data_IF_481978632594
#
_entry.id   IF_481978632594
#
_cell.length_a   1.000
_cell.length_b   1.000
_cell.length_c   1.000
_cell.angle_alpha   90.00
_cell.angle_beta   90.00
_cell.angle_gamma   90.00
#
_symmetry.space_group_name_H-M   'P 1'
#
loop_
_entity.id
_entity.type
_entity.pdbx_description
1 polymer ?
#
# COMPACT_ATOMS: atom_id res chain seq x y z
N UNK A 1 -17.86 2.67 -1.31
CA UNK A 1 -17.23 2.15 -0.43
C UNK A 1 -15.90 3.54 -0.46
N UNK A 2 -16.09 4.26 0.59
CA UNK A 2 -14.81 4.87 0.98
C UNK A 2 -13.94 5.21 0.88
N UNK A 3 -13.24 5.84 -0.06
CA UNK A 3 -11.41 5.39 -0.16
C UNK A 3 -10.71 5.53 1.39
N UNK A 4 -9.75 5.28 1.79
CA UNK A 4 -8.83 5.17 2.88
C UNK A 4 -7.98 6.87 2.64
N UNK A 5 -8.08 7.07 3.54
CA UNK A 5 -6.97 8.67 3.76
C UNK A 5 -5.59 7.53 3.61
N UNK A 6 -4.48 8.79 3.04
CA UNK A 6 -3.11 8.48 3.25
C UNK A 6 -2.28 8.12 4.42
N UNK A 7 -3.26 8.92 5.44
CA UNK A 7 -3.02 8.46 7.08
C UNK A 7 -3.31 7.17 7.39
N UNK A 8 -4.63 6.75 7.01
CA UNK A 8 -5.42 5.59 7.60
C UNK A 8 -4.35 4.24 7.24
N UNK A 9 -3.92 4.61 5.75
CA UNK A 9 -3.54 3.87 4.99
C UNK A 9 -1.93 3.09 5.24
N UNK A 10 -1.01 4.87 5.85
CA UNK A 10 0.29 4.47 6.56
C UNK A 10 0.04 4.24 7.70
N UNK A 11 -0.97 4.30 8.57
CA UNK A 11 -1.26 3.76 9.72
C UNK A 11 -0.88 2.06 9.66
N UNK A 12 -2.04 1.79 8.91
CA UNK A 12 -2.30 0.14 8.26
C UNK A 12 -1.01 -0.84 8.44
N UNK A 13 -0.31 -0.04 6.88
CA UNK A 13 1.09 -0.51 6.37
C UNK A 13 2.06 -0.15 7.62
N UNK A 14 1.88 0.21 8.84
CA UNK A 14 2.88 0.10 10.23
C UNK A 14 2.63 -0.97 10.94
N UNK A 15 1.74 -1.24 10.82
CA UNK A 15 0.89 -2.25 11.87
C UNK A 15 1.43 -3.28 11.04
N UNK A 16 0.69 -3.64 10.12
CA UNK A 16 0.95 -4.82 9.27
C UNK A 16 2.49 -5.24 9.29
N UNK A 17 3.96 -4.01 9.08
CA UNK A 17 5.51 -4.48 8.99
C UNK A 17 5.65 -4.25 11.08
N UNK A 18 5.25 -3.99 11.83
CA UNK A 18 5.13 -3.98 13.26
C UNK A 18 5.11 -5.49 13.67
N UNK A 19 3.48 -6.14 12.96
CA UNK A 19 3.30 -7.63 13.21
C UNK A 19 4.21 -8.78 12.50
N UNK A 20 4.63 -8.29 11.40
CA UNK A 20 5.49 -9.00 10.31
C UNK A 20 6.83 -8.68 10.03
N UNK A 21 7.18 -8.30 10.55
CA UNK A 21 8.88 -7.28 10.32
C UNK A 21 10.04 -7.86 9.37
N UNK A 22 9.91 -9.25 9.64
CA UNK A 22 10.98 -10.13 8.35
C UNK A 22 10.08 -10.64 6.93
N UNK A 23 8.97 -10.15 7.11
CA UNK A 23 8.16 -10.60 5.40
C UNK A 23 8.94 -9.79 4.92
N UNK A 24 8.77 -10.79 3.23
CA UNK A 24 9.64 -10.08 2.27
C UNK A 24 8.67 -10.58 1.24
N UNK A 25 7.92 -9.09 0.14
CA UNK A 25 7.20 -9.77 -0.86
C UNK A 25 7.27 -8.52 -1.81
N UNK A 26 8.08 -9.14 -3.11
CA UNK A 26 8.66 -8.61 -4.57
C UNK A 26 7.04 -8.48 -5.52
N UNK A 27 6.11 -8.07 -5.12
CA UNK A 27 5.07 -8.43 -5.88
C UNK A 27 3.68 -7.26 -6.09
N UNK A 28 3.00 -7.31 -6.92
CA UNK A 28 1.92 -6.41 -7.54
C UNK A 28 1.03 -6.46 -5.89
N UNK A 29 0.06 -5.58 -6.04
CA UNK A 29 -0.78 -5.20 -4.74
C UNK A 29 -1.80 -6.48 -4.52
N UNK A 30 -2.13 -7.38 -5.37
CA UNK A 30 -3.09 -8.87 -5.42
C UNK A 30 -2.48 -9.90 -6.18
N UNK A 31 -2.16 -11.11 -5.56
CA UNK A 31 -1.69 -12.35 -6.97
C UNK A 31 -3.33 -12.23 -7.52
N UNK A 32 -2.35 -12.82 -8.76
CA UNK A 32 -3.22 -13.22 -9.77
C UNK A 32 -3.85 -14.56 -10.35
N UNK A 33 -2.82 -15.26 -9.49
CA UNK A 33 -3.34 -16.48 -9.32
C UNK A 33 -4.81 -16.80 -8.25
N UNK A 34 -4.56 -16.67 -7.15
CA UNK A 34 -5.31 -16.28 -5.76
C UNK A 34 -6.24 -15.43 -5.72
N UNK A 35 -5.72 -14.08 -6.62
CA UNK A 35 -6.87 -13.35 -6.07
C UNK A 35 -6.45 -12.40 -4.25
N UNK A 36 -5.00 -13.16 -3.61
CA UNK A 36 -5.12 -12.51 -2.34
C UNK A 36 -4.16 -11.32 -2.49
N UNK A 37 -3.97 -10.68 -1.10
CA UNK A 37 -3.18 -9.28 -1.32
C UNK A 37 -1.76 -9.95 -1.16
N UNK A 38 -1.04 -9.22 -2.10
CA UNK A 38 0.72 -10.03 -1.59
C UNK A 38 1.65 -8.52 -1.54
N UNK A 39 1.59 -7.58 -1.50
CA UNK A 39 2.75 -6.63 -1.33
C UNK A 39 1.81 -5.80 -0.22
N UNK A 40 2.94 -5.31 0.76
CA UNK A 40 2.37 -4.41 2.27
C UNK A 40 1.14 -3.34 2.13
N UNK A 41 1.42 -2.65 0.73
CA UNK A 41 0.38 -1.99 0.40
C UNK A 41 -0.88 -2.37 0.25
N UNK A 42 -0.91 -3.37 -0.86
CA UNK A 42 -1.84 -4.77 -1.38
C UNK A 42 -2.65 -5.10 -0.15
N UNK A 43 -1.70 -5.71 1.22
CA UNK A 43 -2.88 -6.01 2.40
C UNK A 43 -3.12 -5.27 3.34
N UNK A 44 -3.11 -3.83 3.12
CA UNK A 44 -3.87 -2.40 3.84
C UNK A 44 -4.66 -2.83 3.27
N UNK A 45 -4.92 -1.95 1.84
CA UNK A 45 -5.90 -2.09 0.75
C UNK A 45 -6.94 -3.33 1.21
N UNK A 46 -6.36 -4.38 1.38
CA UNK A 46 -7.29 -5.32 1.37
C UNK A 46 -8.28 -5.03 3.26
N UNK A 47 -7.68 -4.65 3.71
CA UNK A 47 -8.01 -4.35 5.11
C UNK A 47 -9.30 -3.15 5.20
N UNK A 48 -9.47 -2.13 4.21
CA UNK A 48 -9.86 -1.57 3.80
C UNK A 48 -11.03 -1.66 2.47
N UNK A 49 -11.49 -3.33 2.38
CA UNK A 49 -12.27 -3.63 1.57
C UNK A 49 -12.05 -4.07 0.09
N UNK A 50 -10.94 -3.26 -0.05
CA UNK A 50 -10.28 -3.58 -1.75
C UNK A 50 -10.03 -5.10 -1.71
N UNK A 51 -10.50 -5.62 -3.24
CA UNK A 51 -10.40 -7.16 -3.63
C UNK A 51 -9.34 -7.01 -4.70
N UNK A 52 -8.68 -7.88 -5.48
CA UNK A 52 -8.69 -8.70 -6.82
C UNK A 52 -9.57 -7.98 -7.95
N UNK A 53 -10.59 -8.18 -8.03
CA UNK A 53 -11.43 -7.36 -8.92
C UNK A 53 -11.81 -6.15 -9.24
N UNK A 54 -11.38 -5.57 -7.56
CA UNK A 54 -11.06 -4.08 -7.59
C UNK A 54 -10.33 -3.36 -8.66
N UNK A 55 -9.05 -3.81 -8.05
CA UNK A 55 -7.94 -3.95 -8.63
C UNK A 55 -7.43 -3.64 -9.97
N UNK A 56 -8.50 -5.06 -10.38
CA UNK A 56 -8.21 -4.93 -11.97
C UNK A 56 -9.14 -3.61 -12.52
N UNK A 57 -10.10 -3.43 -12.04
CA UNK A 57 -11.40 -2.79 -12.67
C UNK A 57 -10.37 -0.98 -12.68
N UNK A 58 -10.07 -0.95 -11.45
CA UNK A 58 -10.14 0.40 -10.90
C UNK A 58 -8.65 0.57 -11.22
N UNK A 59 -7.51 0.47 -11.45
CA UNK A 59 -6.34 0.58 -11.15
C UNK A 59 -5.22 -0.18 -11.93
N UNK A 60 -5.38 -1.06 -12.17
CA UNK A 60 -4.93 -2.20 -13.04
C UNK A 60 -3.37 -2.78 -11.68
N UNK A 61 -3.01 -3.51 -11.54
CA UNK A 61 -2.07 -4.23 -10.44
C UNK A 61 -0.19 -3.83 -10.28
N UNK A 62 -0.01 -3.24 -11.77
CA UNK A 62 1.09 -2.52 -11.91
C UNK A 62 1.55 -1.23 -11.36
N UNK A 63 0.33 -0.47 -11.03
CA UNK A 63 0.58 1.09 -11.19
C UNK A 63 1.36 1.38 -9.34
N UNK A 64 1.73 2.44 -9.32
CA UNK A 64 2.14 2.88 -8.06
C UNK A 64 1.49 3.48 -7.09
N UNK A 65 1.77 3.89 -5.70
CA UNK A 65 0.66 4.44 -4.77
C UNK A 65 0.21 5.65 -5.33
N UNK A 66 0.85 6.79 -6.24
CA UNK A 66 0.83 7.97 -6.37
C UNK A 66 -0.53 7.63 -7.78
N UNK A 67 -0.54 6.82 -8.31
CA UNK A 67 -1.68 6.75 -9.18
C UNK A 67 -2.88 6.00 -8.68
N UNK A 68 -2.62 5.35 -7.57
CA UNK A 68 -3.93 4.68 -6.78
C UNK A 68 -4.24 6.05 -6.33
N UNK A 69 -3.61 6.94 -5.98
CA UNK A 69 -4.21 8.13 -5.28
C UNK A 69 -4.70 9.36 -6.47
N UNK A 70 -4.32 9.57 -7.53
CA UNK A 70 -5.21 9.80 -9.28
C UNK A 70 -6.55 9.35 -9.33
N UNK A 71 -6.48 7.41 -9.48
CA UNK A 71 -7.83 6.75 -9.52
C UNK A 71 -8.55 6.83 -8.30
N UNK A 72 -8.58 7.77 -7.05
CA UNK A 72 -9.47 7.64 -6.24
C UNK A 72 -9.22 6.39 -5.60
N UNK A 73 -8.61 5.55 -4.81
CA UNK A 73 -8.58 4.48 -4.86
C UNK A 73 -7.90 5.06 -2.81
N UNK A 74 -7.24 5.64 -3.30
CA UNK A 74 -6.70 6.68 -1.73
C UNK A 74 -7.13 8.43 -1.93
N UNK A 75 -7.37 8.51 -1.14
CA UNK A 75 -7.69 10.04 -0.69
C UNK A 75 -6.54 11.00 0.29
N UNK A 76 -6.49 11.94 -0.14
CA UNK A 76 -5.53 12.48 1.11
C UNK A 76 -6.93 13.66 1.99
N UNK A 77 -6.62 13.53 3.10
CA UNK A 77 -7.48 13.80 4.46
C UNK A 77 -7.33 15.61 4.69
N UNK A 78 -8.22 16.24 4.92
CA UNK A 78 -7.62 17.31 5.68
C UNK A 78 -6.30 17.61 6.62
N UNK A 79 -5.02 18.57 6.11
CA UNK A 79 -3.83 18.39 6.52
C UNK A 79 -2.75 17.65 6.32
N UNK A 80 -3.20 16.84 5.33
CA UNK A 80 -2.31 15.60 4.96
C UNK A 80 -1.48 16.08 3.59
N UNK A 81 -0.46 16.09 3.22
CA UNK A 81 0.29 16.42 2.21
C UNK A 81 0.69 15.23 1.90
N UNK A 82 1.12 15.75 0.12
CA UNK A 82 1.96 14.34 -0.58
C UNK A 82 2.79 13.83 -0.18
N UNK A 83 3.51 14.56 0.92
CA UNK A 83 4.58 13.79 1.22
C UNK A 83 4.49 12.78 2.23
N UNK A 84 3.39 12.10 2.58
CA UNK A 84 2.61 11.02 2.96
C UNK A 84 2.71 9.79 1.92
N UNK A 85 2.11 10.49 0.21
CA UNK A 85 1.85 9.36 -0.58
C UNK A 85 3.38 9.40 -1.13
N UNK A 86 4.42 9.66 -1.04
CA UNK A 86 5.68 9.99 -1.28
C UNK A 86 6.33 8.90 -0.30
N UNK A 87 6.34 8.95 1.03
CA UNK A 87 6.36 7.72 1.86
C UNK A 87 5.92 6.38 1.19
N UNK A 88 4.53 6.18 1.03
CA UNK A 88 4.25 5.16 0.60
C UNK A 88 4.66 4.57 -0.32
N UNK A 89 5.02 5.03 -1.39
CA UNK A 89 5.73 4.81 -2.64
C UNK A 89 7.06 4.67 -2.20
N UNK A 90 7.88 5.07 -1.60
CA UNK A 90 9.05 4.60 -1.09
C UNK A 90 9.06 3.40 0.06
N UNK A 91 8.22 3.22 0.45
CA UNK A 91 7.93 1.63 1.47
C UNK A 91 7.60 0.63 0.07
N UNK A 92 7.05 1.16 -0.81
CA UNK A 92 6.61 0.19 -2.25
C UNK A 92 8.06 -0.29 -3.14
N UNK A 93 8.74 0.65 -2.86
CA UNK A 93 9.98 0.83 -3.73
C UNK A 93 10.90 -0.02 -2.93
N UNK A 94 10.75 -0.32 -1.71
CA UNK A 94 11.95 -0.81 -0.80
C UNK A 94 11.64 -1.89 -1.13
N UNK A 95 10.40 -2.56 -0.53
CA UNK A 95 9.68 -3.88 -0.70
C UNK A 95 10.21 -4.25 -2.11
N UNK A 96 10.08 -4.03 -3.43
CA UNK A 96 10.29 -4.38 -4.25
C UNK A 96 11.62 -4.72 -4.49
N UNK A 97 12.54 -3.84 -3.77
CA UNK A 97 14.10 -4.56 -3.91
C UNK A 97 14.40 -5.42 -3.00
N UNK A 98 13.58 -5.99 -2.09
CA UNK A 98 13.83 -7.06 -1.33
C UNK A 98 14.29 -6.91 -0.31
N UNK A 99 13.53 -5.75 0.68
CA UNK A 99 13.59 -5.37 2.04
C UNK A 99 12.39 -6.11 2.48
N UNK A 100 12.64 -6.46 3.83
CA UNK A 100 12.02 -6.75 4.69
C UNK A 100 10.65 -5.59 4.93
N UNK A 101 9.33 -6.24 5.44
CA UNK A 101 8.32 -5.21 5.74
C UNK A 101 8.92 -4.02 6.71
N UNK A 102 9.72 -4.56 7.77
CA UNK A 102 10.44 -3.90 9.20
C UNK A 102 11.09 -2.48 8.33
N UNK A 103 12.33 -2.79 7.79
CA UNK A 103 12.81 -1.91 7.17
C UNK A 103 12.56 -1.12 5.99
N UNK A 104 11.33 -1.63 5.25
CA UNK A 104 10.65 -0.99 3.87
C UNK A 104 9.84 0.03 4.96
N UNK A 105 8.84 -0.01 5.62
CA UNK A 105 8.30 1.12 6.83
C UNK A 105 8.68 2.41 7.18
N UNK A 106 10.55 2.34 7.11
CA UNK A 106 11.37 3.44 7.63
C UNK A 106 11.25 4.74 6.82
N UNK A 107 10.73 4.40 5.83
CA UNK A 107 10.37 5.63 4.88
C UNK A 107 8.76 6.74 5.84
N UNK A 108 8.23 5.88 6.33
CA UNK A 108 7.09 6.69 6.80
C UNK A 108 7.20 7.35 8.31
N UNK A 109 8.39 6.54 9.08
CA UNK A 109 8.82 6.73 10.35
C UNK A 109 9.33 8.50 10.64
N UNK A 110 8.94 9.29 9.75
CA UNK A 110 9.61 10.78 9.83
C UNK A 110 8.52 11.13 10.72
#
# INVERSE_FOLDING_TARGET
MTPPTATRLAEEVKRLAAEYPDKQAACQYFESDTGEPCCIVGHALAKFGYTYADAKRQWNTGVDVGELFHKGVIALGDGESYDLLDGLREVQSAQDDGLPWGEAVKALSE
#
